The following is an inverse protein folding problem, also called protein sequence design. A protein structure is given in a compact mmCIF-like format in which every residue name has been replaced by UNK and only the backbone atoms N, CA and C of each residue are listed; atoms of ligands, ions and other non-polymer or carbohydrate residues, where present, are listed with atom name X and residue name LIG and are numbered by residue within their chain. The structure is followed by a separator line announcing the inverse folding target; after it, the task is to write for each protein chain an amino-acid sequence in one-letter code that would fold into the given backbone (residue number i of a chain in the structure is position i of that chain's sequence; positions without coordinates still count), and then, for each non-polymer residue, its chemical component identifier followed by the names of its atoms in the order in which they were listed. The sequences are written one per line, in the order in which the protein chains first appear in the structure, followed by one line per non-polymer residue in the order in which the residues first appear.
data_IF_595272381541
#
_entry.id   IF_595272381541
#
_cell.length_a   1.000
_cell.length_b   1.000
_cell.length_c   1.000
_cell.angle_alpha   90.00
_cell.angle_beta   90.00
_cell.angle_gamma   90.00
#
_symmetry.space_group_name_H-M   'P 1'
#
loop_
_entity.id
_entity.type
_entity.pdbx_description
1 polymer ?
#
# COMPACT_ATOMS: atom_id res chain seq x y z
N UNK A 1 4.12 -8.96 -14.26
CA UNK A 1 4.01 -7.77 -13.03
C UNK A 1 3.48 -6.23 -14.08
N UNK A 2 3.87 -6.27 -14.98
CA UNK A 2 3.33 -5.00 -15.79
C UNK A 2 2.19 -4.61 -15.79
N UNK A 3 1.20 -5.72 -16.62
CA UNK A 3 -0.37 -5.48 -16.69
C UNK A 3 -1.11 -5.55 -15.56
N UNK A 4 -0.74 -6.09 -14.07
CA UNK A 4 -1.34 -6.20 -12.97
C UNK A 4 -1.00 -4.89 -12.47
N UNK A 5 0.05 -4.16 -12.66
CA UNK A 5 0.17 -2.84 -11.75
C UNK A 5 -1.11 -1.48 -12.90
N UNK A 6 -1.08 -1.58 -14.10
CA UNK A 6 -1.95 -0.55 -14.53
C UNK A 6 -3.50 -1.27 -14.40
N UNK A 7 -3.95 -2.59 -14.21
CA UNK A 7 -5.09 -3.06 -13.59
C UNK A 7 -5.50 -3.06 -12.31
N UNK A 8 -4.56 -2.79 -11.65
CA UNK A 8 -5.08 -2.17 -10.28
C UNK A 8 -4.76 -0.54 -9.68
N UNK A 9 -3.95 -0.14 -10.90
CA UNK A 9 -4.17 1.65 -10.71
C UNK A 9 -5.33 2.59 -9.96
N UNK A 10 -6.62 2.17 -10.43
CA UNK A 10 -8.29 2.48 -10.24
C UNK A 10 -8.25 1.89 -8.86
N UNK A 11 -7.95 1.13 -8.51
CA UNK A 11 -8.13 0.78 -6.89
C UNK A 11 -7.11 1.45 -5.95
N UNK A 12 -5.85 1.54 -6.42
CA UNK A 12 -5.26 2.55 -5.52
C UNK A 12 -5.26 3.83 -5.49
N UNK A 13 -6.16 4.67 -6.46
CA UNK A 13 -6.18 5.70 -6.50
C UNK A 13 -7.53 6.24 -6.08
N UNK A 14 -8.54 4.89 -5.54
CA UNK A 14 -9.69 5.15 -4.63
C UNK A 14 -8.96 5.09 -3.21
N UNK A 15 -8.93 4.15 -3.09
CA UNK A 15 -7.81 3.47 -1.72
C UNK A 15 -7.00 4.86 -1.38
N UNK A 16 -6.44 6.18 -2.18
CA UNK A 16 -5.67 6.91 -1.72
C UNK A 16 -6.92 7.86 -1.40
N UNK A 17 -7.55 7.89 -1.98
CA UNK A 17 -8.75 9.02 -1.60
C UNK A 17 -9.82 8.59 -0.24
N UNK A 18 -9.90 7.31 0.25
CA UNK A 18 -10.42 6.55 1.13
C UNK A 18 -9.68 7.24 2.30
N UNK A 19 -8.64 6.46 2.55
CA UNK A 19 -7.71 6.95 4.09
C UNK A 19 -7.03 8.09 4.04
N UNK A 20 -7.76 9.24 3.16
CA UNK A 20 -7.68 10.56 3.44
C UNK A 20 -6.36 10.89 3.95
N UNK A 21 -5.77 12.19 4.23
CA UNK A 21 -4.45 12.91 3.97
C UNK A 21 -3.42 11.90 5.41
N UNK A 22 -4.13 11.54 6.71
CA UNK A 22 -3.56 11.15 7.57
C UNK A 22 -3.28 9.53 6.88
N UNK A 23 -3.89 8.66 6.33
CA UNK A 23 -3.00 7.26 5.81
C UNK A 23 -2.48 7.27 5.17
N UNK A 24 -2.46 8.71 4.11
CA UNK A 24 -1.38 9.08 3.20
C UNK A 24 -0.29 9.49 3.97
N UNK A 25 -0.09 9.88 4.57
CA UNK A 25 1.18 10.51 5.24
C UNK A 25 1.78 8.84 5.85
N UNK A 26 0.85 7.93 6.36
CA UNK A 26 1.45 6.81 6.50
C UNK A 26 2.33 6.26 6.23
N UNK A 27 1.38 6.10 4.23
CA UNK A 27 1.64 5.15 3.19
C UNK A 27 3.22 5.58 3.21
N UNK A 28 2.90 7.24 3.47
CA UNK A 28 4.38 7.71 2.58
C UNK A 28 5.61 7.54 3.58
N UNK A 29 5.62 7.57 4.95
CA UNK A 29 6.56 7.14 6.18
C UNK A 29 6.83 5.52 5.22
N UNK A 30 5.82 4.76 5.08
CA UNK A 30 6.19 3.33 5.11
C UNK A 30 7.27 2.99 3.77
N UNK A 31 7.07 4.18 2.97
CA UNK A 31 7.76 3.78 1.33
C UNK A 31 8.88 4.54 1.56
N UNK A 32 8.91 5.58 2.74
CA UNK A 32 10.60 6.20 2.93
C UNK A 32 11.19 4.66 3.39
N UNK A 33 10.49 4.37 4.80
CA UNK A 33 11.25 3.14 5.31
C UNK A 33 11.60 1.80 4.59
N UNK A 34 11.14 1.48 3.58
CA UNK A 34 11.32 0.31 2.62
C UNK A 34 12.42 1.09 1.87
N UNK A 35 12.39 2.28 1.38
CA UNK A 35 13.32 2.23 0.37
C UNK A 35 14.95 2.72 1.01
N UNK A 36 14.58 3.49 2.47
CA UNK A 36 15.66 3.00 3.47
C UNK A 36 16.41 2.04 3.76
N UNK A 37 15.81 0.66 4.24
CA UNK A 37 16.43 -0.71 4.02
C UNK A 37 16.96 -0.93 3.19
N UNK A 38 16.28 -1.19 1.87
CA UNK A 38 16.71 -1.19 -0.01
C UNK A 38 18.13 -0.58 0.09
N UNK A 39 18.34 0.68 0.50
CA UNK A 39 19.54 1.52 0.53
C UNK A 39 20.50 0.50 1.24
N UNK A 40 20.07 0.73 2.21
CA UNK A 40 21.29 0.04 3.51
C UNK A 40 21.75 -1.27 2.94
N UNK A 41 21.08 -2.35 1.79
CA UNK A 41 20.97 -3.84 1.60
C UNK A 41 20.19 -5.06 3.08
N UNK A 42 19.68 -4.34 3.63
CA UNK A 42 18.67 -4.51 4.75
C UNK A 42 17.53 -5.41 4.41
N UNK A 43 17.82 -6.57 3.40
CA UNK A 43 16.72 -7.53 3.11
C UNK A 43 15.07 -7.59 4.39
N UNK A 44 15.89 -7.82 5.80
CA UNK A 44 14.64 -8.48 6.87
C UNK A 44 13.99 -7.10 6.77
N UNK A 45 14.75 -5.98 6.92
CA UNK A 45 13.77 -4.28 7.21
C UNK A 45 12.97 -4.36 6.09
N UNK A 46 13.46 -4.43 4.88
CA UNK A 46 12.75 -4.50 3.72
C UNK A 46 11.79 -4.86 4.10
N UNK A 47 11.43 -6.22 4.35
CA UNK A 47 10.73 -7.64 4.02
C UNK A 47 9.67 -7.01 5.00
N UNK A 48 10.38 -6.68 6.58
CA UNK A 48 9.32 -6.33 7.36
C UNK A 48 8.34 -5.38 7.79
N UNK A 49 8.93 -3.98 6.79
CA UNK A 49 8.39 -2.82 5.94
C UNK A 49 7.42 -3.44 5.16
N UNK A 50 7.65 -3.81 4.14
CA UNK A 50 6.66 -4.36 3.17
C UNK A 50 5.34 -5.08 3.72
N UNK A 51 5.66 -6.26 4.48
CA UNK A 51 4.24 -7.08 5.42
C UNK A 51 3.61 -6.45 6.17
N UNK A 52 4.06 -5.54 6.43
CA UNK A 52 3.31 -4.80 7.39
C UNK A 52 2.64 -3.47 6.28
N UNK A 53 3.06 -3.08 5.12
CA UNK A 53 2.43 -2.45 4.26
C UNK A 53 1.05 -2.82 3.77
N UNK A 54 1.57 -4.30 3.69
CA UNK A 54 0.32 -5.29 2.58
C UNK A 54 -0.58 -5.26 3.73
N UNK A 55 0.24 -5.86 4.79
CA UNK A 55 -1.38 -6.07 6.14
C UNK A 55 -2.17 -4.86 6.39
N UNK A 56 -1.85 -3.57 6.46
CA UNK A 56 -2.55 -2.52 6.81
C UNK A 56 -3.34 -2.05 5.58
N UNK A 57 -2.65 -2.15 4.38
CA UNK A 57 -3.45 -1.71 3.04
C UNK A 57 -5.03 -3.21 2.78
N UNK A 58 -4.39 -4.45 3.35
CA UNK A 58 -5.82 -5.35 3.28
C UNK A 58 -6.85 -5.02 4.29
N UNK A 59 -5.91 -4.39 5.44
CA UNK A 59 -6.94 -4.18 6.66
C UNK A 59 -8.37 -3.47 6.20
N UNK A 60 -7.31 -1.94 5.90
CA UNK A 60 -8.26 -1.23 5.21
C UNK A 60 -9.42 -1.34 4.40
N UNK A 61 -8.59 -2.19 3.03
CA UNK A 61 -9.41 -2.43 2.00
C UNK A 61 -11.02 -3.60 2.71
N UNK A 62 -10.67 -3.89 3.58
CA UNK A 62 -11.69 -5.22 3.79
C UNK A 62 -12.64 -4.31 4.26
N UNK A 63 -12.49 -2.94 5.27
CA UNK A 63 -13.84 -2.05 5.33
C UNK A 63 -14.35 -1.79 4.38
N UNK A 64 -13.74 -2.04 3.00
CA UNK A 64 -14.24 -1.15 2.02
C UNK A 64 -14.67 -1.81 0.93
N UNK A 65 -15.77 -2.72 1.50
CA UNK A 65 -15.66 -4.07 0.26
C UNK A 65 -16.81 -3.43 -1.06
N UNK A 66 -17.80 -2.28 -0.74
CA UNK A 66 -17.55 -1.70 -2.11
C UNK A 66 -16.99 -1.48 -3.08
N UNK A 67 -15.40 -1.32 -2.78
CA UNK A 67 -14.94 -1.01 -3.79
C UNK A 67 -14.68 -1.93 -4.94
N UNK A 68 -15.01 -3.19 -4.39
CA UNK A 68 -14.88 -4.34 -5.30
C UNK A 68 -16.24 -4.78 -5.75
N UNK A 69 -17.37 -4.39 -5.42
CA UNK A 69 -18.41 -4.20 -6.22
C UNK A 69 -18.24 -3.98 -7.26
N UNK A 70 -18.45 -4.94 -8.75
CA UNK A 70 -19.27 -4.39 -9.71
C UNK A 70 -21.02 -4.06 -9.86
N UNK A 71 -20.60 -3.14 -10.85
CA UNK A 71 -22.12 -2.73 -11.07
C UNK A 71 -22.11 -2.77 -12.24
#
# INVERSE_FOLDING_TARGET
VHRLWNSTQHYRRAFTMLIGPEGNRAVHYEHQLLVGALRRGDGEDAERVLSGHIRRTRLELSKHPELFATN
#
